data_IF_629297733791
#
_entry.id   IF_629297733791
#
_cell.length_a   1.000
_cell.length_b   1.000
_cell.length_c   1.000
_cell.angle_alpha   90.00
_cell.angle_beta   90.00
_cell.angle_gamma   90.00
#
_symmetry.space_group_name_H-M   'P 1'
#
loop_
_entity.id
_entity.type
_entity.pdbx_description
1 polymer ?
#
# COMPACT_ATOMS: atom_id res chain seq x y z
N UNK A 1 -19.42 9.23 -6.54
CA UNK A 1 -19.66 8.15 -6.67
C UNK A 1 -18.37 7.25 -6.91
N UNK A 2 -18.23 6.28 -5.79
CA UNK A 2 -16.65 5.20 -5.77
C UNK A 2 -17.25 3.86 -6.89
N UNK A 3 -16.21 3.35 -7.08
CA UNK A 3 -16.64 2.24 -8.14
C UNK A 3 -15.19 1.69 -8.08
N UNK A 4 -15.26 0.96 -6.79
CA UNK A 4 -14.35 -0.41 -6.70
C UNK A 4 -14.06 -0.79 -7.65
N UNK A 5 -13.10 -1.96 -8.11
CA UNK A 5 -12.71 -2.80 -9.07
C UNK A 5 -13.39 -4.30 -8.81
N UNK A 6 -13.15 -5.06 -9.74
CA UNK A 6 -13.71 -6.50 -9.54
C UNK A 6 -12.56 -6.92 -8.56
N UNK A 7 -11.36 -6.75 -8.53
CA UNK A 7 -10.47 -7.11 -7.54
C UNK A 7 -10.42 -6.95 -5.72
N UNK A 8 -11.01 -5.67 -5.59
CA UNK A 8 -11.04 -5.17 -4.64
C UNK A 8 -12.57 -6.29 -3.91
N UNK A 9 -14.40 -6.26 -5.03
CA UNK A 9 -14.75 -6.67 -4.29
C UNK A 9 -14.95 -8.64 -4.30
N UNK A 10 -13.83 -9.39 -5.22
CA UNK A 10 -13.25 -10.41 -4.71
C UNK A 10 -12.24 -10.79 -3.70
N UNK A 11 -11.84 -9.70 -3.27
CA UNK A 11 -11.07 -9.57 -2.26
C UNK A 11 -12.43 -9.81 -1.09
N UNK A 12 -12.98 -8.69 -0.65
CA UNK A 12 -14.07 -8.72 0.86
C UNK A 12 -14.81 -9.89 0.71
N UNK A 13 -14.81 -10.91 -0.25
CA UNK A 13 -15.74 -12.21 -0.09
C UNK A 13 -14.69 -13.34 0.28
N UNK A 14 -13.51 -12.83 -0.37
CA UNK A 14 -12.47 -13.86 0.50
C UNK A 14 -12.06 -13.64 1.56
N UNK A 15 -11.71 -12.61 2.18
CA UNK A 15 -11.51 -11.99 3.56
C UNK A 15 -12.03 -12.59 4.61
N UNK A 16 -11.77 -12.93 5.40
CA UNK A 16 -12.34 -13.39 6.98
C UNK A 16 -12.34 -11.91 7.79
N UNK A 17 -13.48 -10.90 7.14
CA UNK A 17 -13.32 -9.72 8.08
C UNK A 17 -14.27 -9.98 9.62
N UNK A 18 -14.78 -10.95 9.91
CA UNK A 18 -15.34 -11.17 10.82
C UNK A 18 -14.15 -11.88 12.26
N UNK A 19 -13.64 -11.00 13.59
CA UNK A 19 -12.80 -10.85 14.27
C UNK A 19 -11.61 -10.04 13.79
N UNK A 20 -11.14 -9.36 12.36
CA UNK A 20 -10.29 -8.62 12.25
C UNK A 20 -10.71 -7.04 12.12
N UNK A 21 -12.09 -6.98 11.65
CA UNK A 21 -12.13 -5.46 11.69
C UNK A 21 -13.81 -5.13 12.91
N UNK A 22 -13.63 -4.10 12.97
CA UNK A 22 -15.37 -3.90 13.49
C UNK A 22 -16.55 -4.36 12.98
N UNK A 23 -17.47 -4.39 13.80
CA UNK A 23 -19.18 -4.88 12.68
C UNK A 23 -19.37 -3.13 11.88
N UNK A 24 -19.20 -1.88 12.35
CA UNK A 24 -19.39 -1.18 11.37
C UNK A 24 -18.02 -0.81 10.14
N UNK A 25 -17.06 -1.32 10.28
CA UNK A 25 -16.27 -1.39 9.23
C UNK A 25 -16.33 -2.13 8.16
N UNK A 26 -17.06 -3.32 8.76
CA UNK A 26 -17.53 -4.74 7.65
C UNK A 26 -18.77 -4.15 6.67
N UNK A 27 -19.79 -3.26 7.91
CA UNK A 27 -20.72 -2.99 6.75
C UNK A 27 -20.14 -1.84 6.09
N UNK A 28 -19.22 -1.14 5.95
CA UNK A 28 -18.69 -0.04 5.26
C UNK A 28 -17.88 -0.70 3.98
N UNK A 29 -17.17 -1.87 4.35
CA UNK A 29 -16.45 -2.28 3.44
C UNK A 29 -17.56 -3.05 2.17
N UNK A 30 -18.65 -3.86 3.03
CA UNK A 30 -19.06 -4.56 1.98
C UNK A 30 -20.33 -3.50 0.86
N UNK A 31 -20.82 -2.84 1.38
CA UNK A 31 -21.07 -1.62 0.62
C UNK A 31 -20.47 -0.92 -0.51
N UNK A 32 -18.81 -0.82 0.13
CA UNK A 32 -17.76 -0.29 -1.29
C UNK A 32 -17.49 -1.06 -1.91
N UNK A 33 -18.16 -2.61 -1.98
CA UNK A 33 -17.69 -3.33 -2.60
C UNK A 33 -18.89 -3.55 -3.77
N UNK A 34 -19.93 -3.32 -3.57
CA UNK A 34 -21.16 -2.93 -4.45
C UNK A 34 -20.79 -2.05 -5.67
N UNK A 35 -21.39 -2.20 -6.72
CA UNK A 35 -21.52 -1.20 -7.69
C UNK A 35 -21.99 0.12 -7.64
N UNK A 36 -21.74 1.17 -7.95
CA UNK A 36 -22.49 2.62 -8.19
C UNK A 36 -22.32 2.77 -6.17
N UNK A 37 -21.91 2.52 -5.13
CA UNK A 37 -21.59 3.14 -4.30
C UNK A 37 -21.75 4.66 -3.86
N UNK A 38 -22.24 5.65 -3.20
CA UNK A 38 -22.47 7.00 -2.71
C UNK A 38 -21.72 7.24 -1.49
N UNK A 39 -21.34 8.19 -1.36
CA UNK A 39 -20.86 8.98 0.34
C UNK A 39 -22.02 8.60 0.90
N UNK A 40 -22.91 9.06 0.66
CA UNK A 40 -24.44 9.07 1.48
C UNK A 40 -24.63 7.43 1.79
N UNK A 41 -24.20 6.34 1.13
CA UNK A 41 -25.07 5.15 1.72
C UNK A 41 -23.81 5.00 2.88
N UNK A 42 -22.35 5.37 2.98
CA UNK A 42 -21.58 4.98 3.47
C UNK A 42 -22.01 6.19 5.08
N UNK A 43 -22.23 7.37 5.31
CA UNK A 43 -22.64 8.30 6.35
C UNK A 43 -23.87 7.63 6.65
N UNK A 44 -24.67 6.94 6.15
CA UNK A 44 -25.92 6.20 6.89
C UNK A 44 -25.58 4.92 7.41
N UNK A 45 -24.70 4.38 7.54
CA UNK A 45 -23.79 3.22 7.96
C UNK A 45 -23.07 4.18 9.32
N UNK A 46 -22.17 4.95 9.13
CA UNK A 46 -22.23 5.70 10.18
C UNK A 46 -22.80 6.17 11.34
N UNK A 47 -24.27 6.65 10.92
CA UNK A 47 -24.87 7.71 11.42
C UNK A 47 -26.16 6.08 12.42
N UNK A 48 -26.22 5.24 11.91
CA UNK A 48 -27.02 4.38 12.12
C UNK A 48 -26.00 3.29 13.26
N UNK A 49 -24.77 3.40 13.34
CA UNK A 49 -23.88 3.31 14.31
C UNK A 49 -23.38 4.04 15.37
N UNK A 50 -23.79 5.66 14.99
CA UNK A 50 -23.44 6.49 16.44
C UNK A 50 -22.30 7.06 15.89
N UNK A 51 -21.41 6.94 14.67
CA UNK A 51 -20.30 7.59 14.63
C UNK A 51 -20.27 8.84 13.94
N UNK A 52 -19.95 9.60 14.49
CA UNK A 52 -19.88 11.24 13.82
C UNK A 52 -18.90 10.95 12.40
N UNK A 53 -17.92 10.26 12.66
CA UNK A 53 -16.56 10.57 11.77
C UNK A 53 -16.25 9.19 11.34
N UNK A 54 -15.74 9.32 9.94
CA UNK A 54 -15.38 8.09 9.60
C UNK A 54 -13.88 7.72 9.67
N UNK A 55 -13.29 9.17 10.57
CA UNK A 55 -11.80 8.70 10.98
C UNK A 55 -11.23 8.31 12.26
N UNK A 56 -12.57 7.93 13.09
CA UNK A 56 -12.37 7.01 14.26
C UNK A 56 -12.21 5.53 13.43
N UNK A 57 -12.57 4.87 12.14
CA UNK A 57 -12.45 3.64 11.75
C UNK A 57 -10.97 3.85 10.89
N UNK A 58 -9.85 5.03 10.97
CA UNK A 58 -8.64 5.04 10.55
C UNK A 58 -7.76 3.72 10.37
N UNK A 59 -7.40 3.34 12.13
CA UNK A 59 -6.36 2.55 12.49
C UNK A 59 -6.89 1.22 11.42
N UNK A 60 -8.50 0.66 12.15
CA UNK A 60 -8.83 -0.48 11.12
C UNK A 60 -8.42 -0.67 9.76
N UNK A 61 -8.75 0.83 9.30
CA UNK A 61 -8.33 0.91 7.90
C UNK A 61 -7.35 0.74 7.36
N UNK A 62 -5.70 1.38 7.88
CA UNK A 62 -4.56 0.95 7.79
C UNK A 62 -4.96 -0.36 7.89
N UNK A 63 -5.25 -1.15 9.12
CA UNK A 63 -4.84 -2.70 8.83
C UNK A 63 -5.51 -3.35 7.56
N UNK A 64 -6.77 -2.74 7.49
CA UNK A 64 -7.29 -3.62 6.61
C UNK A 64 -6.49 -3.11 4.94
N UNK A 65 -6.11 -1.98 4.89
CA UNK A 65 -4.99 -1.92 3.28
C UNK A 65 -3.83 -2.59 3.78
N UNK A 66 -3.16 -2.62 4.69
CA UNK A 66 -2.54 -3.83 4.57
C UNK A 66 -2.63 -5.24 4.16
N UNK A 67 -3.32 -5.72 4.98
CA UNK A 67 -3.61 -6.55 4.39
C UNK A 67 -4.21 -7.01 2.84
N UNK A 68 -4.60 -5.73 2.71
CA UNK A 68 -4.86 -5.84 0.95
C UNK A 68 -3.94 -5.55 -0.08
N UNK A 69 -2.93 -4.65 0.86
CA UNK A 69 -1.72 -5.02 -0.17
C UNK A 69 -1.11 -6.15 -0.31
N UNK A 70 -1.15 -6.97 1.01
CA UNK A 70 -0.42 -8.43 0.89
C UNK A 70 -1.29 -8.84 -0.32
N UNK A 71 -2.47 -8.79 -0.83
CA UNK A 71 -3.42 -9.83 -1.88
C UNK A 71 -3.17 -9.05 -2.95
N UNK A 72 -3.14 -7.85 -3.38
CA UNK A 72 -2.45 -7.33 -4.68
C UNK A 72 -0.97 -7.31 -5.10
N UNK A 73 -0.16 -7.57 -3.98
CA UNK A 73 1.20 -7.71 -4.14
C UNK A 73 1.12 -9.51 -4.58
N UNK A 74 0.34 -10.01 -4.53
CA UNK A 74 0.72 -11.73 -4.50
C UNK A 74 1.00 -12.14 -6.28
N UNK A 75 0.50 -11.20 -6.93
CA UNK A 75 0.79 -11.93 -8.58
C UNK A 75 2.16 -10.60 -9.07
N UNK A 76 3.13 -10.14 -7.77
CA UNK A 76 3.91 -9.41 -8.15
C UNK A 76 3.92 -7.72 -9.00
N UNK A 77 2.31 -7.67 -9.77
CA UNK A 77 2.10 -6.53 -10.63
C UNK A 77 0.65 -5.57 -9.91
N UNK A 78 1.16 -4.16 -9.23
CA UNK A 78 0.10 -3.55 -9.20
C UNK A 78 -0.67 -3.31 -9.98
N UNK A 79 -1.68 -3.26 -10.44
CA UNK A 79 -2.69 -3.11 -11.27
C UNK A 79 -3.44 -1.60 -11.01
N UNK A 80 -3.45 -0.92 -12.15
CA UNK A 80 -4.21 0.54 -11.90
C UNK A 80 -5.68 0.51 -11.81
N UNK A 81 -6.23 -0.65 -12.05
CA UNK A 81 -7.74 -0.83 -10.48
C UNK A 81 -7.19 -1.13 -9.47
N UNK A 82 -5.94 -1.80 -9.08
CA UNK A 82 -5.87 -2.28 -7.68
C UNK A 82 -5.45 -0.40 -7.19
N UNK A 83 -4.25 0.00 -7.93
CA UNK A 83 -4.16 1.54 -7.38
C UNK A 83 -5.07 2.29 -7.25
N UNK A 84 -6.00 2.56 -8.05
CA UNK A 84 -7.32 3.26 -7.88
C UNK A 84 -7.94 2.80 -6.87
N UNK A 85 -8.22 1.63 -6.24
CA UNK A 85 -9.10 1.08 -5.12
C UNK A 85 -8.10 1.69 -3.98
N UNK A 86 -6.88 1.39 -4.10
CA UNK A 86 -5.97 1.99 -3.25
C UNK A 86 -6.30 3.19 -2.73
N UNK A 87 -6.47 4.07 -3.67
CA UNK A 87 -5.75 5.30 -3.33
C UNK A 87 -7.44 6.03 -3.53
N UNK A 88 -8.65 5.04 -3.95
CA UNK A 88 -9.80 5.64 -3.11
C UNK A 88 -10.02 5.51 -1.67
N UNK A 89 -10.25 3.79 -1.19
CA UNK A 89 -10.02 3.80 0.26
C UNK A 89 -9.41 4.86 0.91
N UNK A 90 -7.86 4.95 0.40
CA UNK A 90 -7.10 6.05 1.37
C UNK A 90 -7.83 7.49 1.82
N UNK A 91 -8.51 7.82 0.75
CA UNK A 91 -9.21 8.96 0.79
C UNK A 91 -11.04 8.95 1.71
N UNK A 92 -11.64 7.73 1.54
CA UNK A 92 -12.37 7.21 2.10
C UNK A 92 -12.31 7.66 3.93
N UNK A 93 -11.21 6.78 4.10
CA UNK A 93 -10.91 7.07 5.36
C UNK A 93 -10.20 7.98 5.43
N UNK A 94 -10.00 8.77 5.37
CA UNK A 94 -8.87 10.15 5.73
C UNK A 94 -7.66 9.71 5.95
N UNK A 95 -7.27 8.91 5.20
CA UNK A 95 -5.71 8.63 5.20
C UNK A 95 -4.76 9.19 4.61
N UNK A 96 -3.66 9.99 5.00
CA UNK A 96 -2.91 11.09 4.85
C UNK A 96 -1.55 10.75 4.64
N UNK A 97 -0.55 11.00 4.20
CA UNK A 97 0.99 10.89 4.27
C UNK A 97 1.56 10.54 5.26
N UNK A 98 2.08 9.92 5.17
CA UNK A 98 2.63 9.63 6.97
C UNK A 98 1.90 8.63 8.21
N UNK A 99 0.73 8.25 7.93
CA UNK A 99 -0.05 7.87 8.74
C UNK A 99 0.12 6.31 8.58
N UNK A 100 0.79 5.61 7.48
CA UNK A 100 0.85 4.33 7.32
C UNK A 100 2.60 4.20 8.17
N UNK A 101 3.44 5.38 7.76
CA UNK A 101 4.59 5.10 8.61
C UNK A 101 4.55 5.60 10.04
N UNK A 102 3.49 6.13 10.93
CA UNK A 102 3.19 5.99 12.03
C UNK A 102 2.77 5.10 12.93
N UNK A 103 1.81 4.72 12.36
CA UNK A 103 1.03 3.29 12.68
C UNK A 103 1.50 2.21 12.77
N UNK A 104 2.09 1.60 11.45
CA UNK A 104 2.61 0.48 10.96
C UNK A 104 3.74 0.00 10.40
N UNK A 105 4.91 0.81 10.30
CA UNK A 105 6.14 0.58 10.20
C UNK A 105 6.77 -0.25 9.73
N UNK A 106 6.67 -1.26 10.45
CA UNK A 106 7.38 -2.44 10.55
C UNK A 106 6.44 -3.44 9.44
N UNK A 107 5.31 -3.25 9.37
CA UNK A 107 4.60 -3.93 8.48
C UNK A 107 4.88 -3.55 7.14
N UNK A 108 4.66 -2.71 7.12
CA UNK A 108 5.04 -1.82 5.53
C UNK A 108 6.41 -1.84 5.55
N UNK A 109 7.52 -1.82 6.44
CA UNK A 109 9.11 -2.78 6.06
C UNK A 109 8.63 -3.96 5.36
N UNK A 110 8.18 -4.68 5.87
CA UNK A 110 8.00 -5.83 5.46
C UNK A 110 7.43 -6.35 4.46
N UNK A 111 6.28 -6.10 3.98
CA UNK A 111 6.12 -5.85 2.53
C UNK A 111 6.87 -5.20 1.52
N UNK A 112 7.53 -3.79 1.76
CA UNK A 112 8.53 -3.45 0.98
C UNK A 112 9.78 -4.06 0.39
N UNK A 113 10.20 -4.61 1.59
CA UNK A 113 11.66 -5.32 1.48
C UNK A 113 11.40 -6.72 0.66
N UNK A 114 10.25 -7.45 1.11
CA UNK A 114 9.85 -8.16 -0.30
C UNK A 114 9.89 -7.93 -1.57
N UNK A 115 9.53 -7.05 -1.95
CA UNK A 115 9.18 -6.27 -2.90
C UNK A 115 10.65 -6.01 -3.47
N UNK A 116 11.50 -5.08 -2.39
CA UNK A 116 13.09 -4.74 -3.64
C UNK A 116 13.65 -5.78 -3.26
N UNK A 117 13.78 -6.64 -2.60
CA UNK A 117 14.25 -8.01 -2.83
C UNK A 117 14.60 -8.77 -3.71
N UNK A 118 13.14 -8.83 -4.56
CA UNK A 118 12.83 -9.29 -5.67
C UNK A 118 13.26 -8.03 -7.21
N UNK A 119 12.90 -7.01 -6.87
CA UNK A 119 13.50 -5.68 -8.03
C UNK A 119 14.91 -5.63 -7.98
N UNK A 120 15.40 -5.79 -7.02
CA UNK A 120 17.35 -6.01 -7.36
C UNK A 120 17.74 -7.10 -7.39
N UNK A 121 16.94 -8.48 -7.47
CA UNK A 121 17.91 -9.31 -7.53
C UNK A 121 18.75 -9.84 -8.55
N UNK A 122 17.97 -9.29 -9.74
CA UNK A 122 19.33 -9.59 -11.04
C UNK A 122 19.87 -8.52 -11.37
N UNK A 123 20.11 -7.16 -10.35
CA UNK A 123 21.00 -6.10 -9.75
C UNK A 123 20.98 -5.01 -11.17
N UNK A 124 19.76 -5.05 -11.87
CA UNK A 124 19.58 -4.40 -12.83
C UNK A 124 17.68 -3.79 -12.76
N UNK A 125 17.34 -2.55 -12.31
CA UNK A 125 16.25 -1.75 -12.29
C UNK A 125 15.38 -1.81 -13.59
N UNK A 126 14.69 -2.34 -14.27
CA UNK A 126 14.46 -1.75 -15.64
C UNK A 126 13.55 -0.90 -15.45
N UNK A 127 12.59 -0.25 -16.95
CA UNK A 127 11.79 0.21 -16.12
C UNK A 127 10.62 0.36 -15.84
N UNK A 128 9.93 -1.02 -15.80
CA UNK A 128 8.63 -1.45 -14.86
C UNK A 128 8.96 -1.21 -13.49
N UNK A 129 10.16 -2.01 -13.51
CA UNK A 129 10.54 -1.99 -12.20
C UNK A 129 10.58 -0.42 -11.14
N UNK A 130 11.27 0.73 -12.01
CA UNK A 130 11.25 2.22 -11.65
C UNK A 130 9.57 2.40 -11.16
N UNK A 131 8.61 1.33 -12.06
CA UNK A 131 7.04 2.41 -11.75
C UNK A 131 6.96 1.45 -11.18
N UNK A 132 7.21 0.47 -10.74
CA UNK A 132 6.77 -0.69 -9.46
C UNK A 132 7.00 0.15 -8.66
N UNK A 133 8.39 0.54 -8.11
CA UNK A 133 8.74 1.47 -6.93
C UNK A 133 7.59 3.02 -6.61
N UNK A 134 7.62 3.47 -7.43
CA UNK A 134 6.83 4.68 -7.60
C UNK A 134 5.17 4.41 -7.32
N UNK A 135 4.55 2.94 -7.62
CA UNK A 135 3.36 2.74 -7.39
C UNK A 135 3.64 1.97 -5.92
N UNK A 136 4.34 1.19 -5.60
CA UNK A 136 4.72 0.66 -3.89
C UNK A 136 5.01 1.88 -3.33
N UNK A 137 5.24 3.01 -3.18
CA UNK A 137 5.86 4.43 -2.50
C UNK A 137 4.32 4.96 -2.49
N UNK A 138 3.79 4.62 -3.22
CA UNK A 138 2.36 5.60 -3.36
C UNK A 138 1.19 5.46 -2.65
N UNK A 139 1.32 3.54 -2.61
CA UNK A 139 0.10 2.75 -1.63
C UNK A 139 0.33 3.31 -0.32
N UNK A 140 1.46 3.16 0.44
CA UNK A 140 1.20 3.62 2.13
C UNK A 140 1.35 5.32 1.81
N UNK A 141 1.73 5.70 0.70
CA UNK A 141 1.76 7.36 1.13
C UNK A 141 3.31 7.35 1.77
N UNK A 142 4.14 6.86 1.29
CA UNK A 142 5.63 6.75 1.98
C UNK A 142 6.09 8.35 1.35
N UNK A 143 6.49 9.15 1.84
CA UNK A 143 7.78 10.60 1.50
C UNK A 143 8.60 9.99 0.87
N UNK A 144 9.75 10.53 0.24
CA UNK A 144 10.55 10.01 -1.23
C UNK A 144 12.03 9.73 0.62
N UNK A 145 12.02 10.46 1.83
CA UNK A 145 13.38 10.03 2.26
C UNK A 145 13.07 8.88 3.33
N UNK A 146 11.49 8.75 3.63
CA UNK A 146 11.15 6.97 3.94
C UNK A 146 11.13 5.87 3.15
N UNK A 147 10.85 6.09 1.74
CA UNK A 147 11.07 5.20 0.68
C UNK A 147 12.62 5.14 0.81
N UNK A 148 13.46 5.96 0.48
CA UNK A 148 14.55 5.88 0.45
C UNK A 148 15.45 5.03 1.76
N UNK A 149 15.08 5.47 2.67
CA UNK A 149 15.44 4.91 3.86
C UNK A 149 15.05 3.46 4.55
N UNK A 150 13.89 3.04 3.58
CA UNK A 150 13.49 1.66 3.48
C UNK A 150 14.16 0.53 2.54
N UNK A 151 14.26 1.03 1.30
CA UNK A 151 14.85 0.30 0.51
C UNK A 151 16.56 0.20 0.43
N UNK A 152 17.29 1.11 1.44
CA UNK A 152 18.72 1.00 1.72
C UNK A 152 19.13 -0.38 1.85
N UNK A 153 18.67 -0.84 2.92
CA UNK A 153 19.53 -2.04 3.19
C UNK A 153 19.50 -3.39 1.78
N UNK A 154 18.71 -3.87 0.98
CA UNK A 154 18.75 -4.18 -0.30
C UNK A 154 19.25 -3.28 -1.02
N UNK A 155 19.52 -2.20 -1.29
CA UNK A 155 20.38 -1.68 -2.27
C UNK A 155 21.77 -1.83 -2.17
N UNK A 156 22.53 -1.76 -0.70
CA UNK A 156 23.97 -1.83 -0.10
C UNK A 156 23.90 -3.49 -0.52
N UNK A 157 23.08 -4.46 -0.61
CA UNK A 157 23.45 -5.63 -0.48
C UNK A 157 23.55 -5.97 -2.12
N UNK A 158 22.87 -5.51 -3.11
CA UNK A 158 23.05 -5.33 -4.68
C UNK A 158 24.31 -5.16 -4.91
N UNK A 159 24.79 -4.28 -4.13
CA UNK A 159 25.84 -3.51 -4.69
C UNK A 159 26.99 -4.41 -4.39
N UNK A 160 27.22 -4.73 -3.07
CA UNK A 160 28.13 -5.87 -1.97
C UNK A 160 28.51 -6.77 -3.24
N UNK A 161 26.97 -7.61 -3.90
CA UNK A 161 26.98 -8.23 -4.84
C UNK A 161 27.66 -7.84 -6.54
N UNK A 162 27.64 -6.62 -6.55
CA UNK A 162 28.29 -6.55 -8.10
C UNK A 162 27.64 -5.41 -8.99
N UNK A 163 26.29 -5.15 -8.32
CA UNK A 163 25.85 -4.14 -8.85
C UNK A 163 26.39 -3.19 -9.18
N UNK A 164 25.76 -2.41 -10.62
CA UNK A 164 26.33 -1.55 -11.00
C UNK A 164 25.54 -0.16 -10.26
N UNK A 165 25.93 1.04 -9.30
CA UNK A 165 24.95 2.01 -8.71
C UNK A 165 24.06 2.77 -10.06
N UNK A 166 23.96 2.85 -11.55
CA UNK A 166 23.79 3.29 -12.02
C UNK A 166 22.63 2.75 -12.70
N UNK A 167 22.50 1.37 -12.07
CA UNK A 167 21.72 0.69 -12.43
C UNK A 167 20.37 0.24 -11.72
N UNK A 168 20.17 1.20 -10.26
CA UNK A 168 19.91 0.64 -9.61
C UNK A 168 18.66 1.60 -8.72
N UNK A 169 18.32 2.63 -9.72
CA UNK A 169 17.39 3.62 -9.47
C UNK A 169 17.44 4.14 -8.41
N UNK A 170 18.90 4.95 -7.58
CA UNK A 170 19.28 5.32 -6.25
C UNK A 170 19.63 6.81 -6.27
N UNK A 171 18.51 7.68 -5.08
CA UNK A 171 19.18 8.72 -4.91
C UNK A 171 20.27 9.03 -4.91
N UNK A 172 21.11 8.45 -3.93
CA UNK A 172 22.42 8.80 -3.21
C UNK A 172 22.86 6.98 -3.11
N UNK A 173 24.55 6.95 -3.18
CA UNK A 173 25.35 6.09 -3.27
C UNK A 173 25.34 6.11 -1.66
N UNK A 174 24.62 4.74 -1.39
CA UNK A 174 25.58 4.38 0.24
C UNK A 174 27.02 5.02 0.61
N UNK A 175 26.74 5.26 1.65
CA UNK A 175 28.39 5.92 2.80
C UNK A 175 29.58 4.39 1.93
N UNK A 176 30.89 4.38 1.04
CA UNK A 176 31.69 3.30 1.52
C UNK A 176 31.81 2.83 -0.25
N UNK A 177 30.53 3.34 -1.02
CA UNK A 177 30.89 2.59 -2.25
C UNK A 177 31.19 4.15 -3.29
N UNK A 178 31.32 3.40 -4.40
CA UNK A 178 32.06 4.67 -5.18
C UNK A 178 31.89 3.83 -6.70
N UNK A 179 31.50 4.90 -7.29
CA UNK A 179 31.06 4.72 -9.26
C UNK A 179 32.34 4.71 -9.79
N UNK A 180 32.66 3.39 -10.14
CA UNK A 180 34.10 3.24 -11.13
C UNK A 180 34.00 3.90 -12.64
#
# INVERSE_FOLDING_TARGET
MYTLSQNFADYIQKVELAGQTSYPMQEVLNTLSKKGTLLTDIEAILVKHGIMDISYMKIEAIDFLISYAHYILEDDVISNAENYDFTALKRIFRIKEGDFYINRNEEIKEILQKEFLRIFSDKYVDRREELEEVDLQGLFNLSYDQFEDIKSEEVISALLSGANPKDLNIAKLPKGFKIK
#
